data_IF_922418929401
#
_entry.id   IF_922418929401
#
_cell.length_a   1.000
_cell.length_b   1.000
_cell.length_c   1.000
_cell.angle_alpha   90.00
_cell.angle_beta   90.00
_cell.angle_gamma   90.00
#
_symmetry.space_group_name_H-M   'P 1'
#
loop_
_entity.id
_entity.type
_entity.pdbx_description
1 polymer ?
#
# COMPACT_ATOMS: atom_id res chain seq x y z
N UNK A 1 11.94 -8.44 -24.34
CA UNK A 1 10.37 -7.66 -25.10
C UNK A 1 10.05 -7.30 -23.30
N UNK A 2 10.00 -5.73 -23.48
CA UNK A 2 9.58 -5.22 -21.92
C UNK A 2 8.11 -5.27 -21.54
N UNK A 3 8.40 -5.75 -20.38
CA UNK A 3 7.16 -5.82 -19.39
C UNK A 3 6.37 -4.53 -19.00
N UNK A 4 5.27 -4.23 -19.40
CA UNK A 4 4.77 -2.60 -19.39
C UNK A 4 3.33 -3.29 -18.20
N UNK A 5 3.23 -2.23 -17.26
CA UNK A 5 1.96 -1.85 -16.24
C UNK A 5 0.86 -1.81 -16.66
N UNK A 6 -0.38 -2.70 -17.03
CA UNK A 6 -1.55 -2.13 -17.69
C UNK A 6 -2.69 -1.40 -16.36
N UNK A 7 -2.13 -2.01 -15.04
CA UNK A 7 -3.15 -1.02 -13.99
C UNK A 7 -2.65 -1.62 -12.52
N UNK A 8 -2.93 -0.59 -11.70
CA UNK A 8 -3.03 -1.15 -10.27
C UNK A 8 -4.29 -1.28 -9.84
N UNK A 9 -4.95 -2.35 -8.96
CA UNK A 9 -5.86 -2.46 -7.88
C UNK A 9 -5.25 -2.71 -6.31
N UNK A 10 -5.32 -0.86 -5.84
CA UNK A 10 -4.86 -1.22 -4.46
C UNK A 10 -5.67 -1.49 -3.50
N UNK A 11 -5.53 -2.26 -2.20
CA UNK A 11 -6.00 -2.48 -1.08
C UNK A 11 -7.05 -3.88 -1.30
N UNK A 12 -6.46 -4.86 -2.23
CA UNK A 12 -7.32 -5.91 -2.34
C UNK A 12 -7.28 -6.95 -0.77
N UNK A 13 -8.22 -7.41 -0.20
CA UNK A 13 -8.50 -7.78 1.42
C UNK A 13 -8.61 -9.13 0.50
N UNK A 14 -8.44 -10.17 1.24
CA UNK A 14 -7.91 -11.42 1.60
C UNK A 14 -8.65 -11.63 3.04
N UNK A 15 -10.13 -12.34 3.56
CA UNK A 15 -10.31 -13.06 4.51
C UNK A 15 -9.65 -14.05 5.50
N UNK A 16 -9.15 -13.95 6.65
CA UNK A 16 -8.70 -14.78 7.22
C UNK A 16 -9.37 -15.32 8.61
N UNK A 17 -9.31 -16.25 9.31
CA UNK A 17 -10.40 -16.86 10.33
C UNK A 17 -9.92 -15.52 11.34
N UNK A 18 -11.56 -15.22 12.12
CA UNK A 18 -12.25 -14.43 13.17
C UNK A 18 -11.38 -13.03 13.04
N UNK A 19 -11.96 -12.18 11.56
CA UNK A 19 -12.35 -10.94 11.48
C UNK A 19 -10.63 -10.50 11.31
N UNK A 20 -10.06 -10.96 10.71
CA UNK A 20 -8.49 -10.98 9.85
C UNK A 20 -8.50 -10.90 8.78
N UNK A 21 -7.92 -9.84 8.50
CA UNK A 21 -7.70 -9.76 6.71
C UNK A 21 -6.35 -9.64 6.12
N UNK A 22 -5.83 -10.07 5.69
CA UNK A 22 -4.51 -10.00 4.84
C UNK A 22 -4.71 -9.04 3.04
N UNK A 23 -4.14 -7.93 2.99
CA UNK A 23 -4.35 -6.62 1.94
C UNK A 23 -2.66 -6.82 1.51
N UNK A 24 -3.58 -7.14 0.06
CA UNK A 24 -2.84 -6.93 -1.16
C UNK A 24 -2.70 -5.53 -1.84
N UNK A 25 -2.04 -5.06 -2.97
CA UNK A 25 -1.69 -3.94 -3.79
C UNK A 25 -1.65 -5.47 -5.25
N UNK A 26 -2.42 -5.91 -6.18
CA UNK A 26 -2.10 -6.20 -7.42
C UNK A 26 -2.18 -5.33 -8.55
N UNK A 27 -0.78 -5.75 -8.83
CA UNK A 27 0.13 -4.99 -10.00
C UNK A 27 -0.54 -6.29 -11.72
N UNK A 28 -1.03 -5.25 -12.18
CA UNK A 28 -1.76 -6.34 -13.66
C UNK A 28 -0.60 -5.42 -14.42
N UNK A 29 -0.37 -6.56 -15.12
CA UNK A 29 1.39 -6.48 -16.07
C UNK A 29 0.42 -6.96 -17.34
N UNK A 30 0.83 -6.88 -18.86
CA UNK A 30 0.33 -7.54 -19.72
C UNK A 30 0.64 -8.82 -19.51
N UNK A 31 1.75 -9.98 -18.76
CA UNK A 31 1.44 -11.05 -18.90
C UNK A 31 1.37 -11.95 -17.71
N UNK A 32 1.22 -11.08 -16.67
CA UNK A 32 1.65 -11.43 -15.26
C UNK A 32 0.58 -10.61 -14.42
N UNK A 33 -0.08 -10.95 -13.14
CA UNK A 33 -0.42 -10.52 -12.41
C UNK A 33 0.46 -10.92 -10.63
N UNK A 34 0.78 -9.33 -10.28
CA UNK A 34 1.74 -9.67 -8.87
C UNK A 34 0.58 -8.87 -8.03
N UNK A 35 0.63 -10.07 -7.02
CA UNK A 35 0.44 -9.59 -5.48
C UNK A 35 0.82 -9.51 -4.86
N UNK A 36 1.63 -8.23 -4.50
CA UNK A 36 2.58 -7.23 -3.19
C UNK A 36 1.48 -7.46 -1.76
N UNK A 37 2.02 -8.40 -0.90
CA UNK A 37 1.44 -8.10 0.48
C UNK A 37 1.53 -7.45 1.37
N UNK A 38 0.62 -6.19 2.27
CA UNK A 38 0.88 -5.03 2.30
C UNK A 38 1.39 -5.99 3.82
N UNK A 39 2.36 -5.87 4.42
CA UNK A 39 3.05 -6.13 6.09
C UNK A 39 2.94 -5.12 6.70
N UNK A 40 2.41 -5.64 7.81
CA UNK A 40 2.39 -4.36 8.82
C UNK A 40 3.83 -3.31 8.82
N UNK A 41 4.89 -3.85 8.95
CA UNK A 41 6.32 -2.97 8.90
C UNK A 41 5.86 -2.12 7.88
N UNK A 42 5.20 -2.41 6.45
CA UNK A 42 5.48 -1.63 5.89
C UNK A 42 4.59 -0.48 5.93
N UNK A 43 3.30 -1.00 6.22
CA UNK A 43 2.38 0.11 6.84
C UNK A 43 3.10 1.42 8.10
N UNK A 44 4.00 0.72 8.86
CA UNK A 44 4.43 1.53 9.55
C UNK A 44 5.80 2.70 9.06
N UNK A 45 6.23 1.77 8.39
CA UNK A 45 7.08 2.90 7.64
C UNK A 45 6.37 4.39 6.27
N UNK A 46 5.38 4.05 5.95
CA UNK A 46 4.23 4.62 5.34
C UNK A 46 3.80 5.49 6.02
N UNK A 47 3.36 5.04 7.49
CA UNK A 47 3.04 6.63 8.37
C UNK A 47 4.13 6.81 9.30
N UNK A 48 5.36 6.46 9.38
CA UNK A 48 6.69 7.49 9.55
C UNK A 48 6.77 8.52 8.76
N UNK A 49 6.82 8.09 6.83
CA UNK A 49 7.22 8.73 5.88
C UNK A 49 6.15 10.00 5.94
N UNK A 50 5.18 9.35 6.37
CA UNK A 50 4.22 10.66 6.03
C UNK A 50 3.86 11.59 7.25
N UNK A 51 4.40 10.80 8.31
CA UNK A 51 4.59 12.05 9.23
C UNK A 51 5.38 13.11 9.22
N UNK A 52 6.47 12.48 8.97
CA UNK A 52 8.20 13.21 8.48
C UNK A 52 7.68 14.18 7.50
N UNK A 53 7.13 13.46 6.18
CA UNK A 53 6.26 14.80 5.47
C UNK A 53 5.53 15.89 5.72
N UNK A 54 4.59 15.67 6.62
CA UNK A 54 3.57 16.48 7.30
C UNK A 54 4.57 17.61 8.18
N UNK A 55 5.27 17.32 8.89
CA UNK A 55 6.47 18.00 9.77
C UNK A 55 7.61 18.88 9.07
N UNK A 56 7.78 18.39 7.95
CA UNK A 56 8.00 19.14 6.57
C UNK A 56 7.68 19.97 5.80
N UNK A 57 6.49 19.65 5.58
CA UNK A 57 5.05 20.56 4.87
C UNK A 57 4.40 21.43 6.23
N UNK A 58 5.40 21.68 6.94
CA UNK A 58 4.69 22.61 8.26
C UNK A 58 3.20 22.36 8.71
N UNK A 59 2.47 21.72 8.05
CA UNK A 59 1.22 21.32 8.76
C UNK A 59 1.24 20.71 9.39
N UNK A 60 1.66 20.76 10.90
CA UNK A 60 1.85 20.50 12.10
C UNK A 60 0.28 19.33 12.30
N UNK A 61 0.92 18.19 13.04
CA UNK A 61 0.10 16.98 13.14
C UNK A 61 -1.32 17.30 13.76
N UNK A 62 -2.41 18.38 13.93
CA UNK A 62 -3.10 18.85 13.88
C UNK A 62 -4.10 20.20 13.33
N UNK A 63 -2.85 20.17 12.08
CA UNK A 63 -3.97 21.13 10.82
C UNK A 63 -5.40 20.42 10.69
N UNK A 64 -6.18 20.66 11.32
CA UNK A 64 -8.04 20.82 11.16
C UNK A 64 -8.49 21.88 10.03
#
# INVERSE_FOLDING_TARGET
MSESVIGIVPTLKKGKSFGRWDTYTMVVADTRSVFAEMTGDMLKQVAAEAQRRGKEEGKGFFAR
#
